data_IF_707875281778
#
_entry.id   IF_707875281778
#
_cell.length_a   1.000
_cell.length_b   1.000
_cell.length_c   1.000
_cell.angle_alpha   90.00
_cell.angle_beta   90.00
_cell.angle_gamma   90.00
#
_symmetry.space_group_name_H-M   'P 1'
#
loop_
_entity.id
_entity.type
_entity.pdbx_description
1 polymer ?
#
# COMPACT_ATOMS: atom_id res chain seq x y z
N UNK A 1 -11.09 -17.70 -25.43
CA UNK A 1 -10.87 -18.47 -24.81
C UNK A 1 -11.56 -18.04 -23.42
N UNK A 2 -12.61 -19.21 -22.69
CA UNK A 2 -13.15 -19.02 -21.71
C UNK A 2 -12.58 -19.60 -19.99
N UNK A 3 -12.71 -18.72 -18.85
CA UNK A 3 -12.03 -18.50 -17.92
C UNK A 3 -12.19 -19.84 -17.43
N UNK A 4 -11.49 -21.22 -17.30
CA UNK A 4 -12.00 -22.39 -16.04
C UNK A 4 -12.38 -21.97 -14.62
N UNK A 5 -12.02 -20.92 -14.01
CA UNK A 5 -11.92 -20.17 -12.64
C UNK A 5 -13.03 -20.00 -12.08
N UNK A 6 -13.46 -18.69 -13.26
CA UNK A 6 -14.51 -17.43 -12.95
C UNK A 6 -15.35 -17.79 -14.32
N UNK A 7 -15.53 -18.18 -15.31
CA UNK A 7 -16.56 -18.56 -15.90
C UNK A 7 -16.20 -17.05 -17.33
N UNK A 8 -15.57 -16.19 -16.79
CA UNK A 8 -15.17 -14.95 -17.85
C UNK A 8 -14.85 -15.14 -19.48
N UNK A 9 -15.44 -14.82 -20.41
CA UNK A 9 -14.78 -14.98 -22.02
C UNK A 9 -13.76 -14.11 -22.15
N UNK A 10 -12.25 -14.28 -22.37
CA UNK A 10 -11.27 -13.73 -22.44
C UNK A 10 -11.32 -13.14 -23.92
N UNK A 11 -10.48 -12.15 -24.55
CA UNK A 11 -10.09 -12.81 -26.08
C UNK A 11 -8.93 -13.34 -26.38
N UNK A 12 -8.66 -14.53 -27.27
CA UNK A 12 -7.33 -15.18 -28.07
C UNK A 12 -6.32 -14.45 -27.63
N UNK A 13 -5.07 -15.46 -26.82
CA UNK A 13 -3.95 -14.84 -26.71
C UNK A 13 -3.64 -14.42 -25.61
N UNK A 14 -4.36 -14.04 -24.42
CA UNK A 14 -4.68 -13.73 -23.03
C UNK A 14 -3.63 -14.82 -22.22
N UNK A 15 -2.46 -14.01 -21.59
CA UNK A 15 -1.73 -15.38 -20.68
C UNK A 15 -2.67 -15.38 -19.50
N UNK A 16 -3.66 -14.74 -19.05
CA UNK A 16 -4.01 -14.44 -17.68
C UNK A 16 -5.36 -14.20 -17.96
N UNK A 17 -6.43 -14.32 -17.03
CA UNK A 17 -7.96 -13.63 -17.29
C UNK A 17 -7.69 -12.60 -16.82
N UNK A 18 -8.56 -11.54 -17.63
CA UNK A 18 -9.04 -10.03 -17.24
C UNK A 18 -9.88 -9.87 -16.03
N UNK A 19 -10.65 -10.99 -16.14
CA UNK A 19 -11.66 -10.51 -14.88
C UNK A 19 -11.11 -11.26 -12.96
N UNK A 20 -10.50 -12.35 -13.18
CA UNK A 20 -9.86 -13.08 -12.24
C UNK A 20 -8.69 -13.41 -11.85
N UNK A 21 -7.73 -13.33 -12.89
CA UNK A 21 -6.31 -13.30 -12.92
C UNK A 21 -5.75 -14.68 -12.97
N UNK A 22 -6.41 -15.82 -12.87
CA UNK A 22 -6.12 -17.21 -13.49
C UNK A 22 -5.50 -17.18 -15.03
N UNK A 23 -4.88 -18.21 -14.67
CA UNK A 23 -4.11 -18.43 -15.74
C UNK A 23 -4.75 -19.10 -17.19
N UNK A 24 -5.06 -18.67 -18.43
CA UNK A 24 -5.71 -19.46 -19.28
C UNK A 24 -5.15 -20.34 -20.35
N UNK A 25 -3.73 -20.78 -19.93
CA UNK A 25 -3.39 -21.63 -20.42
C UNK A 25 -2.71 -22.65 -19.86
N UNK A 26 -3.13 -23.89 -19.79
CA UNK A 26 -2.31 -24.99 -19.50
C UNK A 26 -1.00 -25.24 -19.87
N UNK A 27 -0.23 -25.26 -18.45
CA UNK A 27 1.19 -25.32 -18.76
C UNK A 27 1.53 -27.38 -19.00
N UNK A 28 1.63 -27.25 -20.24
CA UNK A 28 2.02 -28.30 -21.35
C UNK A 28 2.49 -27.71 -22.45
N UNK A 29 3.87 -27.77 -22.81
CA UNK A 29 4.73 -29.23 -22.65
C UNK A 29 5.99 -28.15 -22.66
N UNK A 30 6.92 -27.75 -21.98
CA UNK A 30 8.09 -27.95 -21.77
C UNK A 30 9.22 -28.76 -22.86
N UNK A 31 10.02 -29.00 -24.05
CA UNK A 31 10.33 -29.75 -24.82
C UNK A 31 11.26 -30.34 -23.71
N UNK A 32 11.32 -31.85 -23.99
CA UNK A 32 12.40 -32.88 -22.83
C UNK A 32 13.50 -32.55 -23.25
N UNK A 33 14.44 -32.33 -22.21
CA UNK A 33 15.81 -32.21 -22.52
C UNK A 33 16.08 -33.46 -22.79
N UNK A 34 17.13 -34.36 -23.12
CA UNK A 34 17.72 -35.38 -22.96
C UNK A 34 18.54 -35.77 -22.57
N UNK A 35 18.05 -37.20 -21.66
CA UNK A 35 18.60 -37.46 -20.79
C UNK A 35 20.60 -38.14 -20.80
N UNK A 36 21.18 -37.00 -19.86
CA UNK A 36 22.73 -37.37 -20.16
C UNK A 36 23.76 -36.31 -19.07
N UNK A 37 22.81 -35.90 -18.08
CA UNK A 37 23.61 -35.04 -17.12
C UNK A 37 23.61 -35.22 -16.15
N UNK A 38 24.51 -36.16 -15.10
CA UNK A 38 24.45 -35.74 -13.49
C UNK A 38 24.56 -34.62 -12.94
N UNK A 39 23.41 -33.59 -12.90
CA UNK A 39 23.23 -32.37 -12.22
C UNK A 39 24.20 -32.09 -11.36
N UNK A 40 24.98 -31.32 -11.36
CA UNK A 40 26.07 -30.70 -10.18
C UNK A 40 25.22 -30.96 -8.75
N UNK A 41 25.80 -32.03 -7.81
CA UNK A 41 25.48 -32.01 -6.34
C UNK A 41 25.23 -30.42 -6.39
N UNK A 42 23.90 -30.30 -5.65
CA UNK A 42 23.35 -28.46 -5.36
C UNK A 42 24.45 -28.60 -3.97
N UNK A 43 25.32 -27.89 -4.32
CA UNK A 43 26.28 -27.05 -3.40
C UNK A 43 25.13 -26.35 -1.91
N UNK A 44 25.07 -26.60 -0.49
CA UNK A 44 24.64 -25.46 -0.02
C UNK A 44 25.06 -24.02 -0.53
N UNK A 45 23.84 -23.21 -0.66
CA UNK A 45 23.78 -22.16 -0.65
C UNK A 45 24.94 -21.16 0.81
N UNK A 46 25.79 -20.92 0.45
CA UNK A 46 26.33 -20.14 1.99
C UNK A 46 25.55 -18.94 1.85
N UNK A 47 25.06 -19.26 3.01
CA UNK A 47 24.60 -18.24 3.71
C UNK A 47 25.45 -16.84 3.41
N UNK A 48 24.64 -15.94 3.11
CA UNK A 48 26.17 -14.83 2.99
C UNK A 48 26.08 -14.69 4.65
N UNK A 49 26.94 -14.42 5.53
CA UNK A 49 26.95 -14.18 6.82
C UNK A 49 27.10 -13.01 6.75
N UNK A 50 25.84 -12.45 7.04
CA UNK A 50 25.32 -10.49 8.32
C UNK A 50 26.37 -11.24 9.26
N UNK A 51 27.39 -10.17 9.11
CA UNK A 51 28.24 -10.13 9.70
C UNK A 51 27.35 -9.75 11.65
N UNK A 52 27.08 -10.43 11.93
CA UNK A 52 25.83 -10.53 13.52
C UNK A 52 26.80 -9.11 14.16
N UNK A 53 28.03 -9.29 13.90
CA UNK A 53 28.61 -8.21 14.68
C UNK A 53 28.68 -6.34 14.65
N UNK A 54 28.14 -6.67 13.18
CA UNK A 54 27.54 -5.04 12.84
C UNK A 54 26.45 -4.49 13.35
N UNK A 55 25.37 -6.01 13.16
CA UNK A 55 23.69 -5.54 13.64
C UNK A 55 24.06 -5.35 15.05
N UNK A 56 24.60 -6.03 16.49
CA UNK A 56 25.14 -5.17 17.28
C UNK A 56 25.54 -4.08 17.57
N UNK A 57 26.44 -3.82 16.77
CA UNK A 57 27.33 -2.46 16.89
C UNK A 57 26.30 -0.86 16.41
N UNK A 58 25.54 -1.64 15.15
CA UNK A 58 24.57 -0.62 14.76
C UNK A 58 22.89 -0.70 15.74
N UNK A 59 22.45 -1.55 16.11
CA UNK A 59 21.72 -1.76 17.51
C UNK A 59 22.46 -0.76 18.90
N UNK A 60 23.67 -1.14 19.29
CA UNK A 60 23.80 -0.30 20.27
C UNK A 60 24.36 1.09 20.20
N UNK A 61 24.59 1.87 18.63
CA UNK A 61 24.48 3.07 18.29
C UNK A 61 23.04 3.66 18.36
N UNK A 62 22.12 2.91 17.82
CA UNK A 62 20.95 3.56 17.80
C UNK A 62 20.03 3.95 19.00
N UNK A 63 20.12 2.47 20.03
CA UNK A 63 19.79 2.59 21.67
C UNK A 63 20.56 4.19 22.13
N UNK A 64 21.89 4.19 21.76
CA UNK A 64 22.45 5.65 22.74
C UNK A 64 21.65 6.47 21.55
N UNK A 65 21.90 6.74 20.52
CA UNK A 65 20.89 8.22 20.40
C UNK A 65 19.53 8.25 20.59
N UNK A 66 18.78 6.99 20.33
CA UNK A 66 17.60 7.60 21.00
C UNK A 66 17.80 7.64 22.77
N UNK A 67 17.89 7.39 23.32
CA UNK A 67 18.36 7.84 25.07
C UNK A 67 19.29 9.44 24.88
N UNK A 68 19.94 9.57 24.24
CA UNK A 68 20.67 11.43 23.86
C UNK A 68 19.17 11.92 23.51
N UNK A 69 18.55 11.78 22.80
CA UNK A 69 17.50 12.56 22.26
C UNK A 69 16.47 12.60 22.99
N UNK A 70 15.80 11.60 24.22
CA UNK A 70 15.29 11.55 25.62
C UNK A 70 15.46 12.59 25.93
N UNK A 71 16.79 12.29 26.80
CA UNK A 71 17.57 13.52 27.15
C UNK A 71 17.02 15.03 26.82
N UNK A 72 17.58 14.96 25.88
CA UNK A 72 17.68 16.64 25.31
C UNK A 72 15.75 16.42 25.39
N UNK A 73 14.71 16.17 24.72
CA UNK A 73 13.56 16.11 24.93
C UNK A 73 13.47 16.81 26.31
N UNK A 74 13.86 15.97 27.17
CA UNK A 74 12.93 16.03 29.00
C UNK A 74 13.68 17.12 29.40
N UNK A 75 15.46 17.87 28.90
CA UNK A 75 15.50 19.02 29.28
C UNK A 75 14.79 20.26 28.46
N UNK A 76 14.30 19.87 27.83
CA UNK A 76 14.01 21.23 26.86
C UNK A 76 12.45 21.13 27.54
N UNK A 77 11.92 20.09 27.57
CA UNK A 77 10.47 20.16 28.21
C UNK A 77 10.62 20.64 29.60
N UNK A 78 11.18 21.00 30.42
CA UNK A 78 11.16 21.56 31.81
C UNK A 78 11.19 22.99 31.54
N UNK A 79 10.60 24.08 30.60
CA UNK A 79 10.35 25.14 30.16
C UNK A 79 8.71 25.38 29.93
N UNK A 80 8.33 25.27 31.18
CA UNK A 80 6.73 25.59 31.42
C UNK A 80 6.92 25.89 32.94
N UNK A 81 6.27 27.63 32.69
CA UNK A 81 5.97 27.92 33.76
C UNK A 81 5.53 29.73 33.85
N UNK A 82 5.25 30.36 33.44
CA UNK A 82 4.02 31.41 34.16
C UNK A 82 3.46 32.66 33.46
N UNK A 83 2.51 32.77 33.16
CA UNK A 83 1.87 33.58 33.12
C UNK A 83 0.39 34.08 32.38
N UNK A 84 -0.71 33.26 33.43
CA UNK A 84 -2.18 33.93 32.66
C UNK A 84 -2.49 35.09 31.56
N UNK A 85 -3.74 35.44 31.10
CA UNK A 85 -4.43 35.90 31.43
C UNK A 85 -5.25 35.90 30.27
N UNK A 86 -6.67 35.31 30.13
CA UNK A 86 -7.89 35.31 29.97
C UNK A 86 -8.59 36.77 29.21
N UNK A 87 -9.46 35.96 28.64
CA UNK A 87 -10.08 36.52 27.73
C UNK A 87 -11.52 35.39 27.72
N UNK A 88 -12.45 36.20 28.04
CA UNK A 88 -14.02 35.31 28.21
C UNK A 88 -14.66 35.54 26.43
N UNK A 89 -15.93 34.69 26.48
CA UNK A 89 -17.51 35.39 25.74
C UNK A 89 -16.88 34.78 23.98
N UNK A 90 -17.49 33.75 23.65
CA UNK A 90 -19.09 34.14 22.76
C UNK A 90 -19.62 32.70 22.97
N UNK A 91 -21.07 32.61 23.02
CA UNK A 91 -21.40 31.22 22.42
C UNK A 91 -22.16 31.63 21.55
N UNK A 92 -22.36 30.01 20.50
CA UNK A 92 -23.36 30.51 19.66
C UNK A 92 -23.20 28.72 19.62
N UNK A 93 -24.51 28.59 20.01
CA UNK A 93 -25.38 27.04 20.13
C UNK A 93 -25.83 26.86 18.52
N UNK A 94 -25.37 25.91 18.29
CA UNK A 94 -26.23 25.44 17.11
C UNK A 94 -27.18 23.63 17.40
N UNK A 95 -27.87 23.17 17.52
CA UNK A 95 -28.89 22.01 18.12
C UNK A 95 -28.28 21.36 17.19
N UNK A 96 -28.04 19.89 17.90
CA UNK A 96 -28.25 18.42 17.59
C UNK A 96 -29.79 18.32 17.31
N UNK A 97 -29.85 18.33 15.75
CA UNK A 97 -30.78 18.16 15.01
C UNK A 97 -30.63 16.31 14.84
N UNK A 98 -31.40 15.40 15.61
CA UNK A 98 -31.76 13.99 15.40
C UNK A 98 -32.77 13.97 13.82
N UNK A 99 -31.69 13.36 12.54
CA UNK A 99 -33.56 12.82 11.84
C UNK A 99 -33.02 11.71 11.57
N UNK A 100 -34.05 10.44 11.55
CA UNK A 100 -33.72 8.92 11.20
C UNK A 100 -33.63 8.89 9.96
N UNK A 101 -33.47 7.31 10.02
CA UNK A 101 -33.26 6.49 8.95
C UNK A 101 -33.98 6.79 7.67
N UNK A 102 -33.82 7.44 6.59
CA UNK A 102 -34.58 7.13 5.62
C UNK A 102 -33.69 6.80 4.31
N UNK A 103 -34.21 5.64 3.72
CA UNK A 103 -33.55 4.95 2.70
C UNK A 103 -33.95 5.97 1.39
N UNK A 104 -33.32 6.91 0.91
CA UNK A 104 -33.01 7.60 -0.68
C UNK A 104 -31.79 7.73 -1.23
N UNK A 105 -31.82 7.34 -2.68
CA UNK A 105 -31.29 6.69 -3.46
C UNK A 105 -30.56 8.31 -3.68
N UNK A 106 -29.13 9.01 -3.24
CA UNK A 106 -27.58 9.47 -3.89
C UNK A 106 -26.48 8.97 -3.32
N UNK A 107 -26.02 8.18 -4.56
CA UNK A 107 -24.55 7.37 -3.60
C UNK A 107 -23.68 8.06 -2.67
N UNK A 108 -23.13 7.19 -1.47
CA UNK A 108 -22.32 8.26 -0.73
C UNK A 108 -21.02 7.74 -1.27
N UNK A 109 -20.48 8.27 -2.14
CA UNK A 109 -19.17 7.65 -2.20
C UNK A 109 -18.51 7.43 -0.95
N UNK A 110 -18.24 6.27 -0.83
CA UNK A 110 -17.30 5.51 0.55
C UNK A 110 -15.93 6.01 0.31
N UNK A 111 -15.43 6.37 1.78
CA UNK A 111 -14.07 6.85 2.04
C UNK A 111 -12.96 6.43 1.33
N UNK A 112 -12.94 5.11 1.16
CA UNK A 112 -12.34 4.17 0.03
C UNK A 112 -12.50 4.59 -1.53
N UNK A 113 -13.71 4.34 -1.94
CA UNK A 113 -13.93 5.38 -3.02
C UNK A 113 -12.71 6.39 -3.68
N UNK A 114 -12.94 7.29 -2.41
CA UNK A 114 -12.38 8.86 -2.83
C UNK A 114 -10.83 8.63 -2.87
N UNK A 115 -10.35 7.24 -1.84
CA UNK A 115 -8.77 7.30 -1.68
C UNK A 115 -8.31 6.26 -2.61
N UNK A 116 -9.53 5.68 -3.30
CA UNK A 116 -8.83 4.71 -4.59
C UNK A 116 -8.72 5.87 -5.89
N UNK A 117 -9.69 7.02 -6.02
CA UNK A 117 -9.52 7.84 -7.18
C UNK A 117 -8.75 8.65 -6.87
N UNK A 118 -8.16 9.01 -5.89
CA UNK A 118 -6.78 9.65 -5.92
C UNK A 118 -5.51 9.54 -5.95
N UNK A 119 -4.92 10.99 -7.38
CA UNK A 119 -3.72 10.77 -7.76
C UNK A 119 -2.60 11.19 -6.98
N UNK A 120 -1.89 10.19 -6.66
CA UNK A 120 -0.55 9.77 -5.90
C UNK A 120 0.78 10.26 -6.91
N UNK A 121 0.41 10.26 -8.20
CA UNK A 121 1.82 9.92 -9.22
C UNK A 121 2.47 11.36 -9.26
N UNK A 122 1.80 12.42 -9.40
CA UNK A 122 2.44 14.03 -9.82
C UNK A 122 3.02 14.85 -8.14
N UNK A 123 2.52 14.35 -7.20
CA UNK A 123 2.76 15.03 -6.25
C UNK A 123 3.21 14.38 -4.51
N UNK A 124 3.68 14.82 -3.49
CA UNK A 124 3.69 14.58 -2.34
C UNK A 124 2.81 14.37 -1.48
N UNK A 125 2.47 12.96 -1.22
CA UNK A 125 1.45 13.07 -0.25
C UNK A 125 1.80 13.93 0.91
N UNK A 126 0.62 14.42 1.78
CA UNK A 126 0.65 15.21 2.74
C UNK A 126 0.47 14.60 4.28
N UNK A 127 1.23 14.71 5.11
CA UNK A 127 1.13 14.07 6.57
C UNK A 127 -0.21 14.71 6.97
N UNK A 128 -0.83 15.50 7.28
CA UNK A 128 -2.10 15.84 6.93
C UNK A 128 -3.27 14.71 6.47
N UNK A 129 -3.55 14.66 5.34
CA UNK A 129 -4.03 13.99 4.79
C UNK A 129 -4.03 12.29 4.91
N UNK A 130 -2.54 11.81 5.26
CA UNK A 130 -2.52 10.38 5.78
C UNK A 130 -3.12 10.14 7.06
N UNK A 131 -2.79 11.28 8.21
CA UNK A 131 -3.51 11.51 9.34
C UNK A 131 -5.01 10.78 9.74
N UNK A 132 -5.72 11.37 8.16
CA UNK A 132 -6.93 11.12 8.84
C UNK A 132 -7.45 9.69 8.07
N UNK A 133 -6.62 9.18 7.73
CA UNK A 133 -6.72 7.83 7.10
C UNK A 133 -6.65 6.15 7.64
N UNK A 134 -7.71 5.70 7.55
CA UNK A 134 -7.53 4.19 8.38
C UNK A 134 -6.40 3.24 7.93
N UNK A 135 -5.82 2.70 8.38
CA UNK A 135 -5.25 1.54 7.60
C UNK A 135 -5.10 0.90 6.43
N UNK A 136 -6.59 0.68 6.04
CA UNK A 136 -7.63 -0.14 5.39
C UNK A 136 -7.34 1.06 4.09
N UNK A 137 -7.61 2.18 4.18
CA UNK A 137 -7.70 3.36 3.35
C UNK A 137 -5.86 3.63 2.52
N UNK A 138 -5.09 3.72 3.73
CA UNK A 138 -3.62 3.57 3.71
C UNK A 138 -3.54 2.29 2.88
N UNK A 139 -3.72 1.55 3.03
CA UNK A 139 -3.21 -0.05 2.16
C UNK A 139 -4.17 0.40 0.49
N UNK A 140 -5.20 1.34 0.72
CA UNK A 140 -5.60 1.20 -0.78
C UNK A 140 -4.98 1.98 -1.48
N UNK A 141 -4.39 3.33 -0.71
CA UNK A 141 -3.62 4.76 -1.51
C UNK A 141 -2.30 4.21 -1.65
N UNK A 142 -2.11 3.36 -1.00
CA UNK A 142 -0.47 2.78 -1.55
C UNK A 142 -0.88 1.39 -3.00
N UNK A 143 -1.39 0.75 -2.78
CA UNK A 143 -1.90 -0.05 -3.84
C UNK A 143 -2.92 0.50 -5.16
N UNK A 144 -2.93 2.03 -4.77
CA UNK A 144 -3.54 2.38 -5.60
C UNK A 144 -2.77 3.17 -6.99
N UNK A 145 -1.38 3.04 -6.41
CA UNK A 145 -0.48 3.64 -7.69
C UNK A 145 0.02 2.25 -8.39
N UNK A 146 0.28 1.01 -7.67
CA UNK A 146 0.46 0.09 -8.30
C UNK A 146 -0.67 -0.01 -9.42
N UNK A 147 -1.97 -0.25 -9.19
CA UNK A 147 -3.17 -0.40 -9.94
C UNK A 147 -3.34 0.51 -11.20
N UNK A 148 -2.63 1.96 -10.99
CA UNK A 148 -2.50 2.72 -12.20
C UNK A 148 -1.40 2.19 -13.05
N UNK A 149 -0.22 1.60 -12.82
CA UNK A 149 0.50 1.21 -13.57
C UNK A 149 -0.05 -0.70 -13.77
N UNK A 150 -1.42 -1.05 -13.79
CA UNK A 150 -1.88 -2.08 -14.36
C UNK A 150 -1.63 -3.01 -13.19
N UNK A 151 -1.24 -3.19 -12.31
CA UNK A 151 -0.90 -4.55 -11.45
C UNK A 151 -2.14 -5.02 -11.30
N UNK A 152 -2.18 -6.52 -11.33
CA UNK A 152 -3.63 -7.09 -11.11
C UNK A 152 -3.13 -7.41 -9.65
N UNK A 153 -4.34 -7.51 -8.68
CA UNK A 153 -4.39 -7.66 -6.83
C UNK A 153 -4.44 -9.44 -6.85
N UNK A 154 -4.08 -10.16 -5.87
CA UNK A 154 -4.23 -11.45 -5.47
C UNK A 154 -5.69 -11.37 -4.37
N UNK A 155 -5.92 -10.18 -3.42
CA UNK A 155 -6.72 -9.82 -2.68
C UNK A 155 -8.01 -9.53 -3.17
N UNK A 156 -9.07 -10.11 -2.77
CA UNK A 156 -10.16 -10.02 -3.25
C UNK A 156 -11.06 -8.49 -2.53
N UNK A 157 -10.51 -8.32 -1.61
CA UNK A 157 -10.76 -6.77 -1.57
C UNK A 157 -10.43 -5.74 -2.43
N UNK A 158 -9.00 -6.09 -2.86
CA UNK A 158 -8.42 -4.65 -3.48
C UNK A 158 -9.08 -4.70 -5.58
N UNK A 159 -8.66 -6.18 -5.45
CA UNK A 159 -10.28 -6.56 -6.75
C UNK A 159 -11.38 -5.61 -6.97
N UNK A 160 -11.97 -5.81 -6.01
CA UNK A 160 -13.24 -5.17 -5.55
C UNK A 160 -13.14 -3.78 -5.62
N UNK A 161 -12.43 -2.78 -5.01
CA UNK A 161 -12.47 -1.72 -4.82
C UNK A 161 -11.93 -1.53 -6.22
N UNK A 162 -10.47 -1.81 -6.94
CA UNK A 162 -10.39 -1.00 -7.78
C UNK A 162 -11.36 -1.70 -9.12
N UNK A 163 -11.64 -2.78 -9.22
CA UNK A 163 -12.46 -3.55 -10.28
C UNK A 163 -13.52 -2.61 -10.55
N UNK A 164 -14.57 -1.53 -9.45
CA UNK A 164 -15.21 -0.65 -9.90
C UNK A 164 -14.64 0.62 -10.02
N UNK A 165 -13.00 0.80 -10.53
CA UNK A 165 -12.50 2.14 -10.78
C UNK A 165 -12.29 2.10 -12.31
N UNK A 166 -12.95 3.30 -13.05
CA UNK A 166 -13.04 3.15 -14.59
C UNK A 166 -11.61 3.27 -15.34
N UNK A 167 -10.97 3.76 -14.58
CA UNK A 167 -9.68 3.64 -15.13
C UNK A 167 -8.34 2.78 -14.64
N UNK A 168 -8.98 1.55 -14.11
CA UNK A 168 -8.35 0.76 -13.92
C UNK A 168 -8.25 -0.53 -14.43
N UNK A 169 -6.88 -1.05 -15.73
CA UNK A 169 -6.94 -2.03 -16.44
C UNK A 169 -5.64 -2.69 -15.88
N UNK A 170 -5.87 -4.12 -15.51
CA UNK A 170 -4.84 -5.10 -14.93
C UNK A 170 -4.44 -5.64 -16.00
N UNK A 171 -3.20 -6.04 -16.14
CA UNK A 171 -2.26 -6.63 -17.31
C UNK A 171 -0.89 -7.23 -16.62
N UNK A 172 -0.69 -7.22 -15.45
CA UNK A 172 0.81 -7.55 -15.34
C UNK A 172 0.76 -7.58 -13.65
N UNK A 173 1.75 -8.92 -12.96
CA UNK A 173 2.04 -8.79 -11.70
C UNK A 173 2.70 -8.11 -10.58
N UNK A 174 3.75 -7.98 -11.26
CA UNK A 174 4.43 -7.08 -10.94
C UNK A 174 5.09 -5.94 -11.51
N UNK A 175 5.18 -4.61 -10.52
CA UNK A 175 5.71 -3.21 -11.34
C UNK A 175 7.31 -3.20 -10.65
N UNK A 176 8.19 -2.99 -11.69
CA UNK A 176 9.78 -2.60 -11.06
C UNK A 176 9.47 -1.33 -10.49
N UNK A 177 10.23 -1.33 -9.35
CA UNK A 177 10.64 0.11 -8.91
C UNK A 177 11.27 0.97 -10.22
N UNK A 178 11.76 0.77 -11.04
CA UNK A 178 12.47 1.41 -12.20
C UNK A 178 11.04 2.52 -13.41
N UNK A 179 10.18 1.38 -12.85
CA UNK A 179 8.85 2.23 -13.79
C UNK A 179 7.95 3.05 -13.02
N UNK A 180 8.38 3.46 -11.53
CA UNK A 180 7.80 4.20 -10.55
C UNK A 180 8.51 5.59 -10.93
N UNK A 181 8.06 6.57 -11.13
CA UNK A 181 8.49 7.99 -11.04
C UNK A 181 8.84 8.66 -9.40
N UNK A 182 9.84 9.21 -9.44
CA UNK A 182 10.44 9.81 -8.15
C UNK A 182 9.15 10.12 -6.38
N UNK A 183 7.91 10.76 -7.75
CA UNK A 183 6.94 10.76 -6.50
C UNK A 183 6.10 9.82 -5.98
N UNK A 184 5.99 8.53 -7.11
CA UNK A 184 5.24 7.20 -6.62
C UNK A 184 5.84 6.35 -5.68
N UNK A 185 7.31 6.48 -6.10
CA UNK A 185 8.32 5.81 -4.79
C UNK A 185 8.38 6.35 -3.59
N UNK A 186 8.54 7.93 -3.57
CA UNK A 186 8.42 8.40 -2.11
C UNK A 186 6.73 7.79 -1.96
N UNK A 187 6.11 8.53 -2.21
CA UNK A 187 4.64 7.82 -1.48
C UNK A 187 4.44 6.72 -1.17
N UNK A 188 4.66 5.56 -1.55
CA UNK A 188 4.57 4.22 -1.10
C UNK A 188 5.39 4.13 -0.11
N UNK A 189 6.57 4.58 0.10
CA UNK A 189 7.56 4.33 0.99
C UNK A 189 6.43 5.40 2.43
N UNK A 190 6.08 6.03 2.47
CA UNK A 190 5.64 7.35 3.14
C UNK A 190 4.34 6.82 3.60
N UNK A 191 3.56 6.29 2.76
CA UNK A 191 1.95 5.78 3.03
C UNK A 191 2.32 4.54 4.08
N UNK A 192 3.48 3.49 3.29
CA UNK A 192 3.80 2.28 3.98
C UNK A 192 4.43 2.39 5.37
N UNK A 193 4.58 3.47 5.91
CA UNK A 193 5.13 4.01 7.09
C UNK A 193 3.52 4.16 7.94
N UNK A 194 2.60 4.40 7.54
CA UNK A 194 2.34 4.86 8.36
C UNK A 194 0.75 3.52 8.58
N UNK A 195 1.03 2.77 7.57
CA UNK A 195 -0.23 1.32 7.55
C UNK A 195 0.18 0.46 8.56
#
# INVERSE_FOLDING_TARGET
MKCKICGTENPDGLKYCGRCGSPLSPVSEMPMVPEGGVPPALQPMRKAGRNMNLIIICATVIVSLIIVAAVIYFVAADKQTKSSRAYEDDEDEIELVSHSASKSSTEPQSSIDVVANTDLSDSYVSTKWLQGLTKQELRVARNSIYARHGRYFQSKELQEIFGRCSWYSPYRSEIPTSELNKYEQANIKTIQAWE
#
